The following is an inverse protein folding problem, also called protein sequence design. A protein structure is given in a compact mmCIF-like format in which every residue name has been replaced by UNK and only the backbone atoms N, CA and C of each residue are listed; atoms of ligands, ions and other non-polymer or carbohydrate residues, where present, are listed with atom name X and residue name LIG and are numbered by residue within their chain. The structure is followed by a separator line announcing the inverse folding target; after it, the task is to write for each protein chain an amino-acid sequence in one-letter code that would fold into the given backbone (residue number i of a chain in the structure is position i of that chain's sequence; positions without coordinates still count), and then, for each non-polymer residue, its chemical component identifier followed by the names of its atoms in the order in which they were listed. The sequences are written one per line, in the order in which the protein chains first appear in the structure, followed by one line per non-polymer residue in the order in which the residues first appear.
data_IF_701465595152
#
_entry.id   IF_701465595152
#
_cell.length_a   1.000
_cell.length_b   1.000
_cell.length_c   1.000
_cell.angle_alpha   90.00
_cell.angle_beta   90.00
_cell.angle_gamma   90.00
#
_symmetry.space_group_name_H-M   'P 1'
#
loop_
_entity.id
_entity.type
_entity.pdbx_description
1 polymer ?
#
# COMPACT_ATOMS: atom_id res chain seq x y z
N UNK A 1 23.55 10.34 -23.40
CA UNK A 1 24.11 10.30 -21.81
C UNK A 1 22.83 10.34 -21.59
N UNK A 2 22.46 10.16 -20.61
CA UNK A 2 20.89 9.94 -19.66
C UNK A 2 21.61 10.60 -18.76
N UNK A 3 20.69 11.61 -18.42
CA UNK A 3 20.92 12.29 -16.81
C UNK A 3 20.35 11.58 -15.87
N UNK A 4 21.53 11.47 -14.57
CA UNK A 4 20.67 10.68 -13.43
C UNK A 4 19.81 11.85 -13.20
N UNK A 5 18.21 11.37 -13.15
CA UNK A 5 17.06 12.17 -12.74
C UNK A 5 17.59 12.03 -10.60
N UNK A 6 17.16 13.44 -9.97
CA UNK A 6 17.37 13.55 -8.74
C UNK A 6 15.95 13.12 -7.98
N UNK A 7 15.69 12.85 -7.01
CA UNK A 7 14.22 12.47 -6.85
C UNK A 7 14.22 13.43 -5.39
N UNK A 8 13.21 13.79 -5.59
CA UNK A 8 12.79 14.95 -4.83
C UNK A 8 12.60 14.24 -3.26
N UNK A 9 13.05 15.60 -2.24
CA UNK A 9 12.94 14.60 -0.44
C UNK A 9 11.35 14.57 -0.41
N UNK A 10 10.78 14.91 -0.45
CA UNK A 10 9.08 14.67 -0.62
C UNK A 10 8.93 12.88 -0.51
N UNK A 11 9.56 12.95 -1.79
CA UNK A 11 9.30 10.97 -2.60
C UNK A 11 10.40 10.29 -1.69
N UNK A 12 10.84 10.67 -0.32
CA UNK A 12 11.39 9.40 0.64
C UNK A 12 11.11 9.74 1.80
N UNK A 13 10.47 11.00 2.17
CA UNK A 13 10.15 11.02 3.54
C UNK A 13 8.51 10.42 3.47
N UNK A 14 7.83 9.67 4.64
CA UNK A 14 6.42 9.47 4.82
C UNK A 14 6.22 10.27 6.14
N UNK A 15 5.03 10.31 6.05
CA UNK A 15 4.07 11.02 7.20
C UNK A 15 3.71 9.83 8.26
N UNK A 16 4.18 9.76 9.29
CA UNK A 16 3.95 8.44 9.79
C UNK A 16 2.58 8.92 10.96
N UNK A 17 1.60 8.28 10.65
CA UNK A 17 0.40 8.19 11.31
C UNK A 17 -0.12 7.09 12.43
N UNK A 18 -0.50 7.07 13.30
CA UNK A 18 -0.51 6.44 14.51
C UNK A 18 -1.97 6.26 14.83
N UNK A 19 -2.97 5.07 14.21
CA UNK A 19 -3.99 5.04 14.53
C UNK A 19 -4.33 3.41 15.39
N UNK A 20 -5.47 3.34 16.19
CA UNK A 20 -5.81 2.73 17.19
C UNK A 20 -6.62 1.84 16.49
N UNK A 21 -6.02 0.43 16.45
CA UNK A 21 -6.91 -0.75 16.27
C UNK A 21 -7.81 -1.22 16.56
N UNK A 22 -9.01 -0.30 17.23
CA UNK A 22 -10.12 -0.05 18.11
C UNK A 22 -10.40 -1.53 18.74
N UNK A 23 -9.40 -2.14 19.31
CA UNK A 23 -9.16 -3.15 19.88
C UNK A 23 -8.01 -3.74 21.29
N UNK A 24 -8.54 -3.73 22.63
CA UNK A 24 -8.07 -4.26 23.69
C UNK A 24 -7.74 -2.99 24.34
N UNK A 25 -6.55 -2.90 25.19
CA UNK A 25 -6.73 -1.08 25.54
C UNK A 25 -5.74 -0.40 24.94
N UNK A 26 -6.38 1.21 25.32
CA UNK A 26 -5.83 2.14 24.29
C UNK A 26 -4.45 1.96 24.70
N UNK A 27 -4.57 2.22 26.14
CA UNK A 27 -2.60 2.09 26.73
C UNK A 27 -1.45 1.31 26.44
N UNK A 28 -1.70 0.23 25.56
CA UNK A 28 -1.10 -0.53 25.19
C UNK A 28 -0.43 -0.47 24.02
N UNK A 29 0.88 0.09 23.41
CA UNK A 29 1.68 0.21 22.25
C UNK A 29 0.94 -0.74 20.96
N UNK A 30 1.44 -2.23 21.67
CA UNK A 30 0.52 -3.34 20.65
C UNK A 30 -0.72 -2.96 20.08
N UNK A 31 -1.75 -2.10 20.65
CA UNK A 31 -3.12 -2.15 19.76
C UNK A 31 -3.13 -0.92 18.98
N UNK A 32 -2.22 -0.49 18.76
CA UNK A 32 -1.84 0.93 17.87
C UNK A 32 -1.21 0.43 16.49
N UNK A 33 -1.17 0.85 15.44
CA UNK A 33 -0.65 0.73 14.21
C UNK A 33 0.00 1.82 13.69
N UNK A 34 1.23 2.01 13.12
CA UNK A 34 1.48 3.20 12.35
C UNK A 34 0.85 3.14 10.87
N UNK A 35 1.03 4.11 10.19
CA UNK A 35 0.75 4.36 9.21
C UNK A 35 1.72 5.18 8.70
N UNK A 36 2.62 5.02 7.36
CA UNK A 36 3.09 6.02 6.24
C UNK A 36 2.30 6.72 5.17
N UNK A 37 1.73 7.46 5.47
CA UNK A 37 1.22 8.44 4.65
C UNK A 37 1.99 9.05 3.28
N UNK A 38 1.80 8.52 2.35
CA UNK A 38 2.54 8.99 1.17
C UNK A 38 2.02 10.82 0.37
N UNK A 39 3.14 11.57 0.26
CA UNK A 39 2.27 12.86 -0.06
C UNK A 39 1.33 12.42 -1.35
N UNK A 40 0.39 13.71 -2.09
CA UNK A 40 -0.46 13.36 -3.09
C UNK A 40 0.32 12.71 -4.33
N UNK A 41 1.49 13.59 -4.73
CA UNK A 41 1.96 13.37 -5.95
C UNK A 41 2.71 11.64 -6.18
N UNK A 42 3.09 11.11 -4.76
CA UNK A 42 3.59 9.30 -5.05
C UNK A 42 2.28 8.74 -4.46
N UNK A 43 1.27 9.44 -4.05
CA UNK A 43 -0.27 8.57 -4.32
C UNK A 43 -0.51 8.60 -5.58
N UNK A 44 -0.27 8.93 -6.34
CA UNK A 44 -1.18 8.83 -7.97
C UNK A 44 0.25 8.12 -8.48
N UNK A 45 1.45 8.63 -8.48
CA UNK A 45 2.55 7.76 -9.03
C UNK A 45 2.42 6.01 -8.88
N UNK A 46 2.30 5.68 -7.29
CA UNK A 46 2.02 4.45 -7.22
C UNK A 46 0.61 4.16 -7.78
N UNK A 47 -0.58 4.96 -7.86
CA UNK A 47 -1.64 4.12 -8.03
C UNK A 47 -1.40 4.06 -9.84
N UNK A 48 -0.47 4.63 -10.56
CA UNK A 48 -0.41 4.49 -12.23
C UNK A 48 0.14 3.12 -12.15
N UNK A 49 1.50 3.16 -11.18
CA UNK A 49 2.64 1.90 -11.32
C UNK A 49 1.26 0.49 -11.06
N UNK A 50 0.97 0.61 -9.89
CA UNK A 50 -0.11 -0.59 -9.80
C UNK A 50 -1.42 -1.23 -10.95
N UNK A 51 -1.52 0.39 -11.76
CA UNK A 51 -2.14 -0.03 -12.55
C UNK A 51 -1.95 -1.10 -13.58
N UNK A 52 -0.42 -0.29 -14.23
CA UNK A 52 0.16 -0.79 -15.25
C UNK A 52 0.80 -2.58 -14.64
N UNK A 53 0.85 -2.86 -13.45
CA UNK A 53 0.93 -3.91 -13.14
C UNK A 53 0.32 -4.96 -12.53
N UNK A 54 -1.03 -4.30 -12.24
CA UNK A 54 -2.04 -5.21 -12.22
C UNK A 54 -2.00 -6.36 -13.46
N UNK A 55 -2.56 -5.83 -14.65
CA UNK A 55 -2.59 -6.29 -15.58
C UNK A 55 -2.34 -7.71 -16.22
N UNK A 56 -0.81 -7.45 -15.56
CA UNK A 56 0.17 -8.63 -15.29
C UNK A 56 0.50 -9.79 -14.42
N UNK A 57 0.12 -8.89 -13.27
CA UNK A 57 -0.17 -9.86 -11.99
C UNK A 57 -1.24 -10.82 -11.77
N UNK A 58 -2.36 -10.22 -12.46
CA UNK A 58 -3.53 -11.24 -12.52
C UNK A 58 -3.86 -12.05 -13.98
N UNK A 59 -3.08 -12.41 -14.58
CA UNK A 59 -2.99 -13.04 -16.21
C UNK A 59 -2.40 -14.19 -15.47
N UNK A 60 -1.67 -14.88 -14.43
CA UNK A 60 -1.22 -16.23 -14.68
C UNK A 60 -0.04 -16.05 -13.23
N UNK A 61 0.33 -14.99 -12.61
CA UNK A 61 1.32 -14.82 -11.44
C UNK A 61 0.58 -14.98 -10.25
N UNK A 62 -0.67 -14.82 -10.14
CA UNK A 62 -1.25 -14.32 -8.99
C UNK A 62 -2.24 -16.26 -8.24
N UNK A 63 -1.97 -16.73 -7.73
CA UNK A 63 -2.70 -18.10 -7.55
C UNK A 63 -4.06 -17.94 -7.15
N UNK A 64 -5.09 -19.30 -7.63
CA UNK A 64 -6.44 -18.89 -8.01
C UNK A 64 -6.85 -18.71 -5.93
N UNK A 65 -6.14 -19.35 -5.46
CA UNK A 65 -5.96 -19.23 -3.67
C UNK A 65 -6.04 -18.00 -3.00
N UNK A 66 -5.38 -17.34 -3.74
CA UNK A 66 -4.90 -15.44 -3.39
C UNK A 66 -6.19 -14.83 -4.03
N UNK A 67 -7.13 -14.53 -2.59
CA UNK A 67 -8.28 -13.87 -2.41
C UNK A 67 -7.69 -12.33 -2.45
N UNK A 68 -7.36 -12.63 -1.29
CA UNK A 68 -7.06 -11.17 -0.47
C UNK A 68 -6.54 -9.36 -2.06
N UNK A 69 -6.62 -8.62 -2.13
CA UNK A 69 -6.13 -7.58 -3.05
C UNK A 69 -6.43 -7.51 -4.32
N UNK A 70 -7.62 -8.57 -4.83
CA UNK A 70 -7.58 -8.62 -6.26
C UNK A 70 -9.36 -8.16 -6.74
N UNK A 71 -8.97 -7.71 -7.82
CA UNK A 71 -10.35 -7.54 -8.16
C UNK A 71 -11.09 -8.33 -8.46
N UNK A 72 -12.69 -8.43 -7.99
CA UNK A 72 -13.90 -9.26 -7.86
C UNK A 72 -13.46 -10.79 -7.42
N UNK A 73 -12.66 -10.84 -6.28
CA UNK A 73 -12.38 -11.83 -5.29
C UNK A 73 -12.53 -11.43 -3.73
N UNK A 74 -13.52 -11.84 -2.92
CA UNK A 74 -13.75 -12.20 -1.99
C UNK A 74 -12.89 -12.93 -1.14
N UNK A 75 -12.58 -12.77 0.28
CA UNK A 75 -12.63 -13.36 1.47
C UNK A 75 -13.98 -13.80 2.21
N UNK A 76 -14.56 -15.38 1.79
CA UNK A 76 -15.60 -15.67 2.70
C UNK A 76 -15.28 -16.11 3.89
N UNK A 77 -14.50 -15.78 5.21
CA UNK A 77 -14.35 -15.59 6.16
C UNK A 77 -14.87 -14.60 6.90
N UNK A 78 -16.07 -14.90 7.18
CA UNK A 78 -17.05 -14.40 8.54
C UNK A 78 -16.74 -15.15 9.38
#
# INVERSE_FOLDING_TARGET
MRRQGQVPQDFKDATFIHLYKRKGNRQLCGNHRGISSLNLVEKIFARILLNSLNGHLEQGLLPESQCGFRRHRRNNRI
#
